data_IF_166460965340
#
_entry.id   IF_166460965340
#
_cell.length_a   1.000
_cell.length_b   1.000
_cell.length_c   1.000
_cell.angle_alpha   90.00
_cell.angle_beta   90.00
_cell.angle_gamma   90.00
#
_symmetry.space_group_name_H-M   'P 1'
#
loop_
_entity.id
_entity.type
_entity.pdbx_description
1 polymer ?
#
# COMPACT_ATOMS: atom_id res chain seq x y z
N UNK A 1 3.91 -32.11 4.84
CA UNK A 1 3.35 -31.84 3.82
C UNK A 1 4.04 -31.66 2.46
N UNK A 2 4.93 -32.33 1.66
CA UNK A 2 5.96 -31.71 1.01
C UNK A 2 5.48 -30.57 -0.33
N UNK A 3 5.86 -29.82 -0.10
CA UNK A 3 5.63 -28.11 -0.92
C UNK A 3 6.42 -29.13 -2.64
N UNK A 4 5.54 -28.92 -3.69
CA UNK A 4 5.98 -29.32 -5.12
C UNK A 4 6.43 -28.25 -5.62
N UNK A 5 8.19 -27.88 -5.86
CA UNK A 5 8.67 -26.56 -5.86
C UNK A 5 8.36 -26.60 -7.50
N UNK A 6 8.37 -27.28 -8.30
CA UNK A 6 7.82 -27.32 -9.80
C UNK A 6 6.93 -26.47 -10.53
N UNK A 7 5.75 -26.21 -10.21
CA UNK A 7 4.83 -25.35 -10.46
C UNK A 7 4.69 -23.83 -10.36
N UNK A 8 5.43 -23.40 -9.39
CA UNK A 8 5.63 -22.25 -8.93
C UNK A 8 6.16 -21.26 -9.83
N UNK A 9 7.45 -22.08 -10.99
CA UNK A 9 8.24 -21.15 -11.84
C UNK A 9 7.66 -20.13 -12.57
N UNK A 10 6.60 -20.46 -13.24
CA UNK A 10 6.25 -20.17 -14.80
C UNK A 10 4.90 -18.64 -14.26
N UNK A 11 4.16 -18.57 -12.90
CA UNK A 11 3.18 -18.37 -12.86
C UNK A 11 3.33 -17.08 -11.96
N UNK A 12 4.52 -17.12 -11.40
CA UNK A 12 4.70 -15.89 -10.22
C UNK A 12 4.22 -14.34 -11.04
N UNK A 13 4.18 -13.96 -12.84
CA UNK A 13 4.04 -13.03 -13.11
C UNK A 13 2.08 -12.76 -13.27
N UNK A 14 1.58 -14.11 -13.15
CA UNK A 14 0.14 -14.02 -12.70
C UNK A 14 -0.26 -13.52 -11.21
N UNK A 15 0.67 -13.98 -10.73
CA UNK A 15 0.33 -13.74 -9.34
C UNK A 15 0.20 -11.89 -9.11
N UNK A 16 2.00 -11.21 -9.31
CA UNK A 16 2.22 -10.26 -9.60
C UNK A 16 0.46 -9.46 -10.24
N UNK A 17 0.41 -9.67 -11.27
CA UNK A 17 -0.43 -9.58 -11.94
C UNK A 17 -2.52 -8.95 -11.64
N UNK A 18 -2.26 -10.12 -10.85
CA UNK A 18 -3.32 -10.12 -9.81
C UNK A 18 -3.57 -9.21 -8.76
N UNK A 19 -2.57 -9.00 -7.97
CA UNK A 19 -2.17 -8.13 -6.56
C UNK A 19 -2.03 -6.70 -7.36
N UNK A 20 -1.68 -6.46 -8.56
CA UNK A 20 -1.25 -5.36 -8.92
C UNK A 20 -2.59 -4.38 -9.32
N UNK A 21 -3.94 -5.31 -10.13
CA UNK A 21 -5.17 -5.59 -10.39
C UNK A 21 -6.03 -4.86 -8.69
N UNK A 22 -5.58 -6.12 -8.08
CA UNK A 22 -6.08 -5.95 -6.74
C UNK A 22 -5.98 -4.52 -6.07
N UNK A 23 -4.70 -4.14 -5.91
CA UNK A 23 -4.04 -2.69 -5.30
C UNK A 23 -4.93 -2.01 -6.03
N UNK A 24 -4.70 -1.80 -7.29
CA UNK A 24 -5.43 -0.56 -7.86
C UNK A 24 -7.14 -0.35 -7.74
N UNK A 25 -7.83 -1.96 -7.59
CA UNK A 25 -9.22 -1.70 -7.14
C UNK A 25 -9.18 -1.57 -5.63
N UNK A 26 -8.32 -1.89 -4.52
CA UNK A 26 -8.50 -1.62 -3.53
C UNK A 26 -8.86 -0.06 -3.16
N UNK A 27 -7.12 0.73 -3.80
CA UNK A 27 -7.08 1.96 -3.87
C UNK A 27 -8.47 2.97 -4.58
N UNK A 28 -8.65 2.44 -5.53
CA UNK A 28 -9.88 2.96 -6.38
C UNK A 28 -11.03 2.61 -5.09
N UNK A 29 -11.72 1.80 -4.35
CA UNK A 29 -12.55 1.61 -3.61
C UNK A 29 -12.27 2.41 -2.18
N UNK A 30 -11.24 3.08 -1.70
CA UNK A 30 -11.13 3.73 -0.95
C UNK A 30 -11.58 4.95 -0.94
N UNK A 31 -11.42 5.24 -2.59
CA UNK A 31 -11.13 6.62 -3.04
C UNK A 31 -12.87 6.81 -3.33
N UNK A 32 -13.67 5.83 -3.66
CA UNK A 32 -15.00 5.72 -4.11
C UNK A 32 -15.51 5.77 -2.34
N UNK A 33 -14.94 5.31 -1.22
CA UNK A 33 -15.46 5.66 -0.10
C UNK A 33 -15.43 7.39 0.48
N UNK A 34 -13.91 7.23 0.51
CA UNK A 34 -14.01 8.62 0.99
C UNK A 34 -14.68 9.62 -0.21
N UNK A 35 -14.89 10.23 -1.27
CA UNK A 35 -15.73 10.11 -2.44
C UNK A 35 -17.16 10.39 -1.60
N UNK A 36 -17.95 9.00 -0.98
CA UNK A 36 -19.24 8.85 -0.12
C UNK A 36 -19.19 10.20 0.57
N UNK A 37 -18.05 10.00 1.86
CA UNK A 37 -18.17 10.37 2.65
C UNK A 37 -18.33 12.09 2.77
N UNK A 38 -17.35 12.62 1.64
CA UNK A 38 -17.26 14.28 1.53
C UNK A 38 -18.39 14.52 0.80
N UNK A 39 -19.44 13.59 -0.05
CA UNK A 39 -20.94 14.12 -0.55
C UNK A 39 -21.87 13.89 0.46
N UNK A 40 -21.51 13.16 1.44
CA UNK A 40 -22.81 13.26 3.03
C UNK A 40 -23.14 13.96 3.89
N UNK A 41 -21.70 15.07 3.92
CA UNK A 41 -22.13 15.82 4.97
C UNK A 41 -20.77 15.74 6.39
N UNK A 42 -21.40 16.65 7.63
CA UNK A 42 -21.33 16.43 8.66
C UNK A 42 -21.86 15.14 9.78
N UNK A 43 -21.24 14.46 9.76
CA UNK A 43 -21.52 12.45 10.59
C UNK A 43 -23.11 12.38 9.32
N UNK A 44 -22.38 11.54 8.70
CA UNK A 44 -23.65 10.96 7.74
C UNK A 44 -24.05 9.52 8.60
N UNK A 45 -25.31 9.10 8.85
CA UNK A 45 -25.23 7.98 9.28
C UNK A 45 -24.85 6.51 8.51
N UNK A 46 -24.65 5.66 9.08
CA UNK A 46 -24.18 4.52 8.47
C UNK A 46 -25.30 3.53 7.23
N UNK A 47 -26.51 3.87 8.00
CA UNK A 47 -27.54 3.48 7.27
C UNK A 47 -28.03 4.61 6.13
N UNK A 48 -27.52 5.55 6.19
CA UNK A 48 -27.72 6.83 4.57
C UNK A 48 -26.55 6.51 3.76
N UNK A 49 -25.37 6.11 4.16
CA UNK A 49 -24.26 5.69 4.05
C UNK A 49 -24.33 4.24 2.63
N UNK A 50 -25.25 3.24 3.57
CA UNK A 50 -25.61 2.55 2.53
C UNK A 50 -26.59 1.86 1.62
N UNK A 51 -27.42 3.63 1.60
CA UNK A 51 -28.27 4.01 0.13
C UNK A 51 -27.74 4.17 -0.47
N UNK A 52 -26.05 5.13 -0.42
CA UNK A 52 -25.59 5.31 -1.77
C UNK A 52 -24.85 4.11 -2.39
N UNK A 53 -24.74 4.01 -3.59
CA UNK A 53 -24.40 2.95 -4.28
C UNK A 53 -22.92 3.23 -4.36
N UNK A 54 -22.35 4.56 -4.62
CA UNK A 54 -20.77 4.75 -4.53
C UNK A 54 -20.34 3.69 -3.61
N UNK A 55 -20.62 4.15 -2.48
CA UNK A 55 -20.18 3.71 -1.33
C UNK A 55 -20.25 1.96 -0.88
N UNK A 56 -21.16 1.69 -1.22
CA UNK A 56 -20.99 0.15 -1.19
C UNK A 56 -20.12 -0.88 -2.16
N UNK A 57 -19.95 0.01 -3.36
CA UNK A 57 -19.14 -0.21 -4.61
C UNK A 57 -17.71 -0.03 -3.91
N UNK A 58 -17.42 0.92 -3.61
CA UNK A 58 -16.69 1.49 -2.77
C UNK A 58 -15.86 0.08 -1.72
N UNK A 59 -16.92 0.26 -0.95
CA UNK A 59 -16.57 -0.80 0.16
C UNK A 59 -16.77 -2.11 0.01
N UNK A 60 -17.04 -2.74 -0.72
CA UNK A 60 -16.89 -4.06 -1.52
C UNK A 60 -15.73 -4.34 -2.68
N UNK A 61 -15.43 -3.19 -3.57
CA UNK A 61 -13.75 -3.15 -4.03
C UNK A 61 -12.77 -3.04 -3.02
N UNK A 62 -12.47 -2.34 -2.17
CA UNK A 62 -11.54 -1.94 -0.75
C UNK A 62 -11.66 -3.18 -0.05
N UNK A 63 -12.65 -4.06 0.43
CA UNK A 63 -12.45 -5.27 1.36
C UNK A 63 -12.70 -6.53 0.79
N UNK A 64 -13.51 -6.71 -0.22
CA UNK A 64 -13.96 -7.94 -1.19
C UNK A 64 -12.87 -8.37 -1.98
N UNK A 65 -12.54 -7.33 -3.14
CA UNK A 65 -12.17 -7.50 -4.13
C UNK A 65 -10.33 -7.52 -4.41
N UNK A 66 -10.09 -6.18 -3.28
CA UNK A 66 -8.56 -6.56 -2.68
C UNK A 66 -8.11 -7.60 -2.08
N UNK A 67 -9.20 -7.79 -0.95
CA UNK A 67 -8.68 -9.36 -0.46
C UNK A 67 -8.42 -10.48 -1.38
N UNK A 68 -9.63 -10.86 -1.95
CA UNK A 68 -9.55 -12.15 -3.10
C UNK A 68 -8.84 -12.16 -3.95
N UNK A 69 -7.93 -11.04 -4.39
CA UNK A 69 -6.86 -10.60 -5.44
C UNK A 69 -5.65 -10.76 -4.46
N UNK A 70 -5.64 -10.48 -3.23
CA UNK A 70 -4.35 -10.69 -2.60
C UNK A 70 -4.13 -12.10 -2.46
N UNK A 71 -5.11 -13.08 -1.70
CA UNK A 71 -5.41 -14.32 -1.51
C UNK A 71 -5.21 -15.11 -2.75
N UNK A 72 -5.84 -14.57 -3.97
CA UNK A 72 -5.26 -15.34 -5.44
C UNK A 72 -4.02 -15.40 -5.62
N UNK A 73 -3.23 -13.65 -5.42
CA UNK A 73 -2.00 -13.80 -5.31
C UNK A 73 -0.73 -14.82 -4.79
N UNK A 74 -1.51 -14.60 -3.69
CA UNK A 74 -0.59 -15.98 -2.95
C UNK A 74 -0.30 -17.38 -3.24
N UNK A 75 -1.15 -17.40 -4.17
CA UNK A 75 -1.27 -18.69 -4.20
C UNK A 75 -0.55 -19.52 -5.56
N UNK A 76 -0.30 -17.82 -5.93
CA UNK A 76 1.18 -18.09 -7.39
C UNK A 76 2.35 -17.12 -7.04
N UNK A 77 2.14 -16.57 -6.32
CA UNK A 77 3.60 -15.45 -5.59
C UNK A 77 4.00 -15.89 -4.33
N UNK A 78 5.11 -16.16 -3.76
CA UNK A 78 5.46 -15.76 -2.48
C UNK A 78 5.10 -14.53 -1.51
N UNK A 79 5.03 -14.35 -0.36
CA UNK A 79 4.29 -13.17 0.48
C UNK A 79 5.60 -12.11 0.34
N UNK A 80 6.65 -12.47 0.38
CA UNK A 80 8.31 -11.59 0.06
C UNK A 80 7.59 -10.09 -1.06
N UNK A 81 7.23 -11.10 -2.28
CA UNK A 81 6.98 -10.29 -3.47
C UNK A 81 5.49 -9.53 -3.23
N UNK A 82 4.38 -10.16 -2.90
CA UNK A 82 2.83 -9.86 -2.47
C UNK A 82 3.21 -8.43 -1.35
N UNK A 83 3.46 -8.88 -0.83
CA UNK A 83 3.56 -7.38 0.60
C UNK A 83 4.35 -6.14 -0.27
N UNK A 84 5.00 -5.58 -0.99
CA UNK A 84 5.62 -4.71 -1.15
C UNK A 84 4.33 -4.04 -1.93
N UNK A 85 3.61 -4.68 -2.80
CA UNK A 85 2.22 -4.25 -3.33
C UNK A 85 1.56 -3.14 -2.51
N UNK A 86 1.49 -3.57 -1.47
CA UNK A 86 0.83 -2.61 -0.33
C UNK A 86 1.32 -1.24 -0.70
N UNK A 87 2.64 -1.14 -0.99
CA UNK A 87 2.97 0.23 -1.33
C UNK A 87 2.52 0.67 -2.14
N UNK A 88 2.45 0.20 -3.38
CA UNK A 88 1.56 0.32 -4.59
C UNK A 88 0.68 0.84 -4.67
N UNK A 89 -0.33 0.25 -3.74
CA UNK A 89 -1.57 1.28 -3.45
C UNK A 89 -1.84 2.22 -2.64
N UNK A 90 -1.06 3.08 -2.59
CA UNK A 90 -0.46 4.22 -1.88
C UNK A 90 -0.20 5.34 -3.04
N UNK A 91 0.19 4.72 -3.70
CA UNK A 91 0.66 5.43 -5.72
C UNK A 91 -0.66 5.47 -6.44
N UNK A 92 -1.74 4.75 -6.49
CA UNK A 92 -2.99 4.23 -6.80
C UNK A 92 -3.61 5.18 -5.96
N UNK A 93 -3.50 5.89 -4.56
CA UNK A 93 -4.76 6.18 -4.07
C UNK A 93 -4.31 7.57 -3.95
N UNK A 94 -3.00 7.83 -4.07
CA UNK A 94 -2.91 9.30 -4.42
C UNK A 94 -2.82 9.78 -5.71
N UNK A 95 -2.87 9.22 -7.09
CA UNK A 95 -3.34 9.00 -8.20
C UNK A 95 -4.46 9.06 -8.56
N UNK A 96 -5.84 8.15 -7.76
CA UNK A 96 -6.78 8.71 -7.78
C UNK A 96 -7.22 10.15 -7.26
N UNK A 97 -6.87 10.03 -5.86
CA UNK A 97 -6.97 11.13 -5.52
C UNK A 97 -7.30 12.24 -6.22
N UNK A 98 -6.17 12.80 -6.98
CA UNK A 98 -5.95 13.39 -7.82
C UNK A 98 -6.69 13.73 -8.91
N UNK A 99 -7.28 12.58 -9.74
CA UNK A 99 -8.46 12.86 -11.15
C UNK A 99 -9.28 12.62 -10.09
N UNK A 100 -9.70 12.14 -9.55
CA UNK A 100 -11.77 11.53 -9.18
C UNK A 100 -11.78 12.90 -8.22
N UNK A 101 -11.19 13.19 -6.93
CA UNK A 101 -11.36 14.27 -5.98
C UNK A 101 -11.17 15.90 -6.70
N UNK A 102 -9.90 15.32 -7.51
CA UNK A 102 -8.92 16.77 -7.80
C UNK A 102 -8.25 17.70 -7.10
N UNK A 103 -7.88 16.29 -5.74
CA UNK A 103 -7.13 17.01 -4.64
C UNK A 103 -5.66 17.76 -5.40
N UNK A 104 -4.93 18.51 -4.69
CA UNK A 104 -3.99 19.21 -5.39
C UNK A 104 -2.42 18.07 -4.40
N UNK A 105 -1.74 17.29 -5.60
CA UNK A 105 -0.94 16.49 -4.81
C UNK A 105 0.47 17.53 -5.06
N UNK A 106 0.85 17.88 -3.27
CA UNK A 106 1.98 18.16 -3.15
C UNK A 106 2.94 17.91 -3.41
N UNK A 107 4.40 18.42 -3.51
CA UNK A 107 5.88 17.58 -4.26
C UNK A 107 6.21 16.85 -3.38
N UNK A 108 5.74 16.58 -1.99
CA UNK A 108 6.49 15.83 -0.68
C UNK A 108 5.72 14.15 -1.46
N UNK A 109 4.12 14.47 -2.07
CA UNK A 109 3.13 13.06 -2.38
C UNK A 109 3.85 12.63 -3.09
N UNK A 110 4.29 13.42 -4.32
CA UNK A 110 4.78 13.24 -5.63
C UNK A 110 6.06 12.45 -5.47
N UNK A 111 6.90 12.92 -4.26
CA UNK A 111 8.05 12.56 -3.99
C UNK A 111 8.48 11.30 -3.46
N UNK A 112 7.22 11.26 -2.49
CA UNK A 112 6.86 9.94 -1.74
C UNK A 112 6.78 8.43 -2.55
N UNK A 113 6.04 9.08 -3.16
CA UNK A 113 5.03 7.86 -4.52
C UNK A 113 5.96 7.88 -5.12
N UNK A 114 6.79 8.47 -5.33
CA UNK A 114 8.26 7.93 -6.63
C UNK A 114 9.25 6.86 -6.07
N UNK A 115 9.27 7.29 -4.78
CA UNK A 115 10.67 6.34 -3.61
C UNK A 115 9.71 4.99 -3.73
N UNK A 116 8.34 4.64 -3.37
CA UNK A 116 7.22 3.98 -3.48
C UNK A 116 7.26 2.88 -4.91
N UNK A 117 7.30 3.30 -5.73
CA UNK A 117 7.62 2.81 -7.20
C UNK A 117 9.18 2.11 -7.31
N UNK A 118 9.86 3.01 -7.37
CA UNK A 118 11.05 2.54 -6.99
C UNK A 118 11.54 1.58 -6.13
N UNK A 119 11.48 1.86 -4.92
CA UNK A 119 11.48 0.52 -3.80
C UNK A 119 10.13 -0.67 -4.60
N UNK A 120 9.27 -0.70 -4.57
CA UNK A 120 8.92 -1.91 -5.35
C UNK A 120 9.49 -2.78 -6.51
N UNK A 121 9.69 -1.59 -7.59
CA UNK A 121 10.38 -2.31 -8.74
C UNK A 121 11.92 -3.06 -7.94
N UNK A 122 12.33 -2.49 -7.34
CA UNK A 122 13.84 -2.96 -6.79
C UNK A 122 13.49 -4.32 -6.02
N UNK A 123 12.23 -4.39 -4.91
CA UNK A 123 12.00 -5.35 -5.20
C UNK A 123 11.25 -6.50 -5.18
N UNK A 124 10.85 -6.39 -6.59
CA UNK A 124 10.18 -7.43 -7.36
C UNK A 124 11.27 -7.62 -7.81
N UNK A 125 12.64 -6.94 -8.32
CA UNK A 125 13.77 -7.52 -9.60
C UNK A 125 14.30 -7.97 -8.50
N UNK A 126 14.94 -7.94 -7.51
CA UNK A 126 15.91 -8.52 -6.68
C UNK A 126 15.50 -9.51 -5.69
N UNK A 127 13.87 -9.63 -5.37
CA UNK A 127 13.16 -10.81 -4.29
C UNK A 127 13.65 -11.59 -4.79
N UNK A 128 14.92 -12.10 -4.75
CA UNK A 128 15.36 -13.52 -4.71
C UNK A 128 14.32 -14.67 -5.06
N UNK A 129 14.25 -15.35 -6.18
CA UNK A 129 13.54 -16.50 -6.67
C UNK A 129 13.91 -17.55 -5.54
N UNK A 130 15.27 -17.85 -4.96
CA UNK A 130 15.53 -18.53 -4.43
C UNK A 130 16.69 -18.94 -3.03
N UNK A 131 15.60 -19.20 -2.00
CA UNK A 131 16.16 -19.80 -0.97
C UNK A 131 15.49 -20.41 0.22
N UNK A 132 14.77 -21.42 -0.57
CA UNK A 132 14.11 -22.18 0.76
C UNK A 132 15.44 -21.97 2.41
N UNK A 133 15.00 -21.16 2.89
CA UNK A 133 15.26 -21.46 4.41
C UNK A 133 14.59 -22.28 5.23
N UNK A 134 14.74 -23.43 4.97
CA UNK A 134 14.37 -24.24 5.52
C UNK A 134 14.12 -24.64 7.24
N UNK A 135 15.51 -23.58 7.59
CA UNK A 135 15.40 -24.05 9.57
C UNK A 135 15.73 -22.39 9.69
N UNK A 136 14.98 -21.92 10.75
CA UNK A 136 15.32 -20.60 11.61
C UNK A 136 16.47 -20.53 12.27
N UNK A 137 17.64 -21.16 12.38
CA UNK A 137 18.98 -21.58 12.97
C UNK A 137 20.08 -21.31 11.43
N UNK A 138 19.10 -20.95 10.33
CA UNK A 138 20.02 -21.02 9.36
C UNK A 138 19.89 -19.29 8.75
N UNK A 139 18.81 -19.00 8.81
CA UNK A 139 18.31 -17.37 8.65
C UNK A 139 18.92 -16.75 9.88
N UNK A 140 19.07 -17.06 11.09
CA UNK A 140 20.03 -16.40 12.26
C UNK A 140 21.82 -16.46 11.94
N UNK A 141 21.58 -17.37 11.47
CA UNK A 141 23.59 -17.49 11.13
C UNK A 141 23.53 -16.65 9.94
N UNK A 142 23.01 -16.67 8.84
CA UNK A 142 23.09 -15.65 7.74
C UNK A 142 23.02 -14.13 8.10
N UNK A 143 21.90 -13.89 8.82
CA UNK A 143 21.46 -12.37 9.53
C UNK A 143 22.56 -12.08 10.54
N UNK A 144 23.39 -13.54 11.21
CA UNK A 144 24.33 -12.87 11.98
C UNK A 144 25.96 -12.31 11.04
N UNK A 145 25.55 -12.76 10.12
CA UNK A 145 26.85 -12.33 9.07
C UNK A 145 27.20 -10.45 8.95
N UNK A 146 28.48 -10.17 9.24
CA UNK A 146 28.79 -8.86 9.29
C UNK A 146 28.22 -7.72 8.50
N UNK A 147 28.09 -8.18 7.53
CA UNK A 147 27.54 -7.74 5.61
C UNK A 147 26.13 -7.12 6.12
N UNK A 148 24.91 -8.94 6.56
CA UNK A 148 23.51 -8.34 6.81
C UNK A 148 23.03 -8.09 8.21
N UNK A 149 24.33 -7.47 9.75
CA UNK A 149 23.97 -6.76 10.27
C UNK A 149 24.08 -4.75 9.67
N UNK A 150 25.35 -4.91 8.95
CA UNK A 150 25.54 -3.77 8.40
C UNK A 150 24.30 -3.31 7.43
N UNK A 151 23.87 -3.81 6.98
CA UNK A 151 22.26 -3.74 6.14
C UNK A 151 21.40 -3.66 6.52
N UNK A 152 21.48 -3.90 7.41
CA UNK A 152 19.76 -4.10 8.95
C UNK A 152 20.36 -2.65 9.32
N UNK A 153 21.51 -2.74 10.20
CA UNK A 153 21.76 -1.18 10.65
C UNK A 153 21.44 0.40 9.71
N UNK A 154 22.08 -0.27 8.78
CA UNK A 154 21.69 1.35 7.78
C UNK A 154 20.00 1.22 7.23
N UNK A 155 19.45 0.25 7.45
CA UNK A 155 18.40 0.65 6.32
C UNK A 155 17.40 0.89 7.93
N UNK A 156 17.30 0.41 9.52
CA UNK A 156 17.24 0.82 10.38
C UNK A 156 17.02 2.47 10.81
N UNK A 157 18.62 2.42 10.60
CA UNK A 157 19.24 4.09 10.43
C UNK A 157 18.25 5.17 9.21
N UNK A 158 18.73 4.71 8.32
CA UNK A 158 17.66 4.86 7.77
C UNK A 158 16.20 5.10 8.02
N UNK A 159 15.34 4.59 7.70
CA UNK A 159 13.84 4.61 8.71
C UNK A 159 13.89 5.05 9.71
N UNK A 160 14.64 5.29 10.33
CA UNK A 160 14.36 6.46 11.83
C UNK A 160 14.97 7.62 11.68
N UNK A 161 15.44 7.79 10.25
CA UNK A 161 16.56 9.52 9.68
C UNK A 161 14.59 9.97 8.92
N UNK A 162 14.41 9.16 8.37
CA UNK A 162 13.56 9.02 7.61
C UNK A 162 12.12 10.37 8.79
N UNK A 163 11.92 8.73 9.54
CA UNK A 163 11.04 9.32 10.57
C UNK A 163 11.45 10.80 11.34
N UNK A 164 12.56 10.76 11.54
CA UNK A 164 12.89 12.19 12.17
C UNK A 164 12.37 13.33 11.43
N UNK A 165 12.84 13.12 9.97
CA UNK A 165 12.96 14.50 8.69
C UNK A 165 11.45 14.39 8.87
N UNK A 166 10.42 13.73 8.50
CA UNK A 166 9.13 14.20 8.54
C UNK A 166 8.31 14.33 10.18
N UNK A 167 9.03 13.88 11.00
CA UNK A 167 9.23 15.05 12.14
C UNK A 167 9.17 15.75 12.61
N UNK A 168 10.33 16.71 12.30
CA UNK A 168 10.83 17.83 11.77
C UNK A 168 9.84 18.85 10.50
N UNK A 169 9.73 18.61 9.88
CA UNK A 169 8.98 19.00 8.36
C UNK A 169 7.44 19.10 8.40
N UNK A 170 6.81 18.11 9.45
CA UNK A 170 5.55 17.81 9.86
C UNK A 170 5.07 18.27 11.34
N UNK A 171 5.45 19.14 12.16
CA UNK A 171 5.49 18.80 13.05
C UNK A 171 3.70 17.91 13.48
N UNK A 172 4.11 16.51 14.22
CA UNK A 172 2.96 15.79 14.32
C UNK A 172 1.47 17.08 14.88
N UNK A 173 0.96 16.80 13.60
CA UNK A 173 -0.45 17.43 13.83
C UNK A 173 -1.10 16.53 14.34
N UNK A 174 -1.23 15.42 15.11
CA UNK A 174 -1.96 14.55 15.69
C UNK A 174 -3.22 15.42 16.12
N UNK A 175 -4.32 15.55 15.55
CA UNK A 175 -5.34 15.95 15.51
C UNK A 175 -5.64 17.48 15.93
N UNK A 176 -4.55 18.38 14.88
CA UNK A 176 -5.32 19.97 14.82
C UNK A 176 -5.11 20.34 13.19
N UNK A 177 -6.41 19.78 12.81
CA UNK A 177 -6.54 19.99 11.55
C UNK A 177 -7.59 21.00 11.95
N UNK A 178 -8.21 22.49 12.49
CA UNK A 178 -8.64 23.23 12.80
C UNK A 178 -8.46 23.57 11.75
N UNK A 179 -8.08 23.66 10.04
CA UNK A 179 -8.53 24.06 9.34
C UNK A 179 -9.61 24.02 8.41
N UNK A 180 -10.49 25.61 8.88
CA UNK A 180 -11.67 26.09 8.27
C UNK A 180 -12.19 25.36 6.83
N UNK A 181 -12.96 24.56 7.02
CA UNK A 181 -13.17 23.83 5.05
C UNK A 181 -13.64 25.32 5.07
N UNK A 182 -13.08 25.74 4.01
CA UNK A 182 -14.09 27.30 3.38
C UNK A 182 -14.32 26.47 2.51
N UNK A 183 -16.15 26.44 3.23
CA UNK A 183 -17.44 26.65 2.22
C UNK A 183 -17.30 27.96 1.52
N UNK A 184 -16.63 27.10 0.33
CA UNK A 184 -16.97 28.35 -1.14
C UNK A 184 -18.14 28.50 -1.08
N UNK A 185 -18.89 29.69 -0.31
CA UNK A 185 -20.18 30.58 -0.07
C UNK A 185 -20.16 30.80 -1.66
N UNK A 186 -20.81 30.15 -2.89
CA UNK A 186 -20.73 30.97 -4.02
C UNK A 186 -22.31 31.99 -3.71
N UNK A 187 -22.05 32.97 -3.32
CA UNK A 187 -23.12 34.28 -3.90
C UNK A 187 -23.52 33.99 -5.18
#
# INVERSE_FOLDING_TARGET
>A
MAEQPSVYQGLWPLGISIIFCGSLAGAAGDTMVRMAYSAAGPEPSTKEMLKKPIFVLGMVLTTAVDAACTLGALTFAPSSMVTPFAGVHIFWAVLLAHFWLRESVGRWETLGSSCVIIGVLLLVVYSGKETEIVAAAQFAAAAAAPLALAYIAASAAATLALLLLSLRLCPLALGSWDLPVQVGVRV
#
